data_IF_427597395740
#
_entry.id   IF_427597395740
#
_cell.length_a   1.000
_cell.length_b   1.000
_cell.length_c   1.000
_cell.angle_alpha   90.00
_cell.angle_beta   90.00
_cell.angle_gamma   90.00
#
_symmetry.space_group_name_H-M   'P 1'
#
loop_
_entity.id
_entity.type
_entity.pdbx_description
1 polymer ?
#
# COMPACT_ATOMS: atom_id res chain seq x y z
N UNK A 1 6.92 -12.03 7.38
CA UNK A 1 7.02 -10.60 6.98
C UNK A 1 8.19 -9.93 7.09
N UNK A 2 9.06 -10.09 8.24
CA UNK A 2 9.95 -8.93 8.31
C UNK A 2 11.20 -9.84 7.39
N UNK A 3 11.30 -10.75 7.38
CA UNK A 3 12.24 -11.90 6.46
C UNK A 3 11.92 -11.22 5.48
N UNK A 4 10.83 -11.54 4.52
CA UNK A 4 10.79 -11.08 3.52
C UNK A 4 10.71 -9.39 3.14
N UNK A 5 10.27 -9.16 3.37
CA UNK A 5 11.42 -7.14 3.73
C UNK A 5 12.56 -7.09 3.57
N UNK A 6 13.61 -7.79 4.58
CA UNK A 6 15.12 -7.70 4.21
C UNK A 6 15.43 -8.44 2.73
N UNK A 7 14.69 -9.49 2.39
CA UNK A 7 15.00 -9.89 1.14
C UNK A 7 14.71 -9.44 0.06
N UNK A 8 13.41 -8.82 -0.17
CA UNK A 8 13.29 -8.17 -1.03
C UNK A 8 14.23 -6.75 -1.45
N UNK A 9 14.58 -5.74 0.02
CA UNK A 9 15.50 -4.73 0.06
C UNK A 9 17.04 -5.68 -0.67
N UNK A 10 17.48 -6.42 -0.12
CA UNK A 10 18.84 -7.16 -0.18
C UNK A 10 19.07 -7.06 -1.66
N UNK A 11 17.85 -7.61 -2.43
CA UNK A 11 17.63 -8.25 -3.50
C UNK A 11 17.36 -7.21 -4.85
N UNK A 12 16.92 -5.78 -4.43
CA UNK A 12 16.06 -5.22 -4.68
C UNK A 12 15.08 -5.66 -5.77
N UNK A 13 14.65 -6.37 -5.27
CA UNK A 13 13.07 -6.67 -6.14
C UNK A 13 12.37 -7.27 -4.98
N UNK A 14 10.59 -7.12 -5.56
CA UNK A 14 9.26 -7.20 -4.65
C UNK A 14 9.17 -8.72 -4.77
N UNK A 15 8.23 -9.05 -3.38
CA UNK A 15 7.95 -10.22 -3.27
C UNK A 15 6.46 -10.31 -3.28
N UNK A 16 5.89 -11.18 -3.51
CA UNK A 16 4.07 -10.99 -3.23
C UNK A 16 4.17 -12.68 -1.84
N UNK A 17 3.87 -12.10 -1.03
CA UNK A 17 3.68 -13.55 -0.10
C UNK A 17 2.19 -13.94 0.33
N UNK A 18 1.76 -15.43 1.00
CA UNK A 18 0.61 -15.56 0.71
C UNK A 18 0.72 -16.08 2.34
N UNK A 19 0.00 -15.70 2.90
CA UNK A 19 -0.80 -16.28 4.56
C UNK A 19 -1.61 -16.78 4.59
N UNK A 20 -1.58 -17.88 4.87
CA UNK A 20 -2.68 -18.71 5.37
C UNK A 20 -3.42 -18.28 7.10
N UNK A 21 -4.64 -17.25 7.19
CA UNK A 21 -5.28 -17.22 8.33
C UNK A 21 -6.40 -18.35 8.96
N UNK A 22 -5.66 -19.69 8.96
CA UNK A 22 -6.66 -20.98 8.79
C UNK A 22 -6.09 -21.50 10.76
N UNK A 23 -7.26 -22.31 11.02
CA UNK A 23 -7.28 -22.59 12.65
C UNK A 23 -6.19 -23.69 12.93
N UNK A 24 -5.49 -23.97 12.21
CA UNK A 24 -4.18 -25.26 12.42
C UNK A 24 -3.13 -24.41 13.32
N UNK A 25 -3.11 -23.27 13.23
CA UNK A 25 -2.18 -22.72 13.85
C UNK A 25 -2.46 -21.22 15.01
N UNK A 26 -3.62 -21.86 15.06
CA UNK A 26 -4.52 -20.18 15.65
C UNK A 26 -4.73 -20.79 17.46
N UNK A 27 -4.39 -21.92 17.89
CA UNK A 27 -4.16 -22.48 19.32
C UNK A 27 -3.47 -21.44 20.47
N UNK A 28 -2.28 -20.76 19.63
CA UNK A 28 -1.24 -19.96 20.10
C UNK A 28 -0.98 -18.61 19.48
N UNK A 29 -1.92 -18.00 18.65
CA UNK A 29 -1.40 -16.74 17.52
C UNK A 29 -2.45 -16.14 17.34
N UNK A 30 -3.80 -16.49 17.87
CA UNK A 30 -4.81 -15.47 17.77
C UNK A 30 -4.97 -14.95 16.30
N UNK A 31 -4.82 -15.88 15.32
CA UNK A 31 -4.92 -15.79 13.84
C UNK A 31 -6.51 -16.03 13.31
N UNK A 32 -7.24 -15.60 14.07
CA UNK A 32 -8.76 -16.35 13.86
C UNK A 32 -9.97 -16.07 12.76
N UNK A 33 -9.23 -15.01 11.82
CA UNK A 33 -9.78 -14.16 10.72
C UNK A 33 -10.15 -15.52 9.78
N UNK A 34 -9.54 -16.60 9.79
CA UNK A 34 -10.34 -17.57 8.77
C UNK A 34 -10.50 -17.15 7.30
N UNK A 35 -9.42 -16.50 6.96
CA UNK A 35 -9.15 -15.64 5.48
C UNK A 35 -7.57 -15.90 4.94
N UNK A 36 -7.57 -15.99 3.42
CA UNK A 36 -6.10 -15.56 3.23
C UNK A 36 -5.75 -14.27 3.01
N UNK A 37 -4.28 -13.86 3.15
CA UNK A 37 -3.73 -12.46 2.89
C UNK A 37 -2.72 -12.46 2.04
N UNK A 38 -2.86 -11.72 1.00
CA UNK A 38 -1.73 -11.52 -0.10
C UNK A 38 -1.18 -10.58 0.49
N UNK A 39 0.48 -10.47 0.47
CA UNK A 39 0.61 -9.18 0.77
C UNK A 39 2.57 -8.85 -0.14
N UNK A 40 1.96 -7.66 -0.55
CA UNK A 40 3.20 -7.17 -1.99
C UNK A 40 3.91 -6.29 -0.42
N UNK A 41 5.26 -7.19 -0.74
CA UNK A 41 6.71 -5.94 -0.42
C UNK A 41 7.51 -5.33 -1.70
N UNK A 42 7.32 -3.77 -1.46
CA UNK A 42 8.00 -3.78 -2.70
C UNK A 42 9.82 -3.06 -1.69
N UNK A 43 10.85 -3.12 -2.13
CA UNK A 43 11.68 -2.36 -1.14
C UNK A 43 11.66 -1.36 -1.70
N UNK A 44 12.21 0.14 -0.83
CA UNK A 44 12.70 1.13 -1.36
C UNK A 44 13.95 1.68 -2.30
N UNK A 45 14.08 1.88 -3.45
CA UNK A 45 15.02 1.94 -4.56
C UNK A 45 15.42 3.22 -4.70
N UNK A 46 16.58 4.04 -5.15
CA UNK A 46 16.85 5.07 -5.14
C UNK A 46 16.77 5.61 -7.12
N UNK A 47 16.13 4.50 -7.39
CA UNK A 47 15.99 5.07 -8.89
C UNK A 47 15.19 5.65 -9.43
N UNK A 48 15.67 7.25 -10.35
CA UNK A 48 14.89 8.17 -10.79
C UNK A 48 13.88 8.21 -10.62
N UNK A 49 13.26 6.97 -11.73
CA UNK A 49 11.81 6.77 -12.11
C UNK A 49 10.88 6.46 -10.62
N UNK A 50 11.49 5.79 -9.76
CA UNK A 50 10.53 5.36 -8.76
C UNK A 50 10.64 6.36 -8.38
N UNK A 51 11.59 7.03 -7.26
CA UNK A 51 11.43 8.08 -6.45
C UNK A 51 10.46 9.51 -7.23
N UNK A 52 10.52 9.47 -8.46
CA UNK A 52 9.83 10.65 -8.96
C UNK A 52 8.45 10.17 -9.08
N UNK A 53 7.62 8.96 -9.09
CA UNK A 53 6.18 8.73 -8.56
C UNK A 53 6.13 8.81 -7.65
N UNK A 54 6.99 8.45 -6.28
CA UNK A 54 6.96 8.58 -4.92
C UNK A 54 6.60 10.41 -4.60
N UNK A 55 7.63 10.98 -5.11
CA UNK A 55 7.56 12.73 -4.76
C UNK A 55 6.32 13.13 -5.33
N UNK A 56 5.93 12.60 -6.60
CA UNK A 56 4.59 12.83 -7.24
C UNK A 56 3.16 12.41 -6.38
N UNK A 57 2.81 11.39 -5.83
CA UNK A 57 2.31 10.98 -4.86
C UNK A 57 1.81 11.90 -3.68
N UNK A 58 3.49 11.77 -3.06
CA UNK A 58 3.40 12.82 -2.12
C UNK A 58 2.72 14.20 -2.06
N UNK A 59 2.92 15.22 -3.31
CA UNK A 59 2.61 16.04 -3.59
C UNK A 59 0.72 15.82 -3.70
N UNK A 60 0.37 14.98 -4.20
CA UNK A 60 -1.11 14.61 -4.77
C UNK A 60 -2.28 14.74 -3.46
N UNK A 61 -3.15 15.33 -3.43
CA UNK A 61 -4.78 15.08 -2.31
C UNK A 61 -5.02 13.74 -2.66
N UNK A 62 -5.06 13.10 -3.72
CA UNK A 62 -5.56 11.99 -4.21
C UNK A 62 -4.88 11.41 -5.58
N UNK A 63 -4.37 10.05 -5.57
CA UNK A 63 -4.42 9.45 -6.77
C UNK A 63 -4.37 8.03 -6.59
N UNK A 64 -3.74 7.56 -7.67
CA UNK A 64 -3.53 5.80 -7.90
C UNK A 64 -1.93 5.94 -8.13
N UNK A 65 -0.91 4.52 -7.76
CA UNK A 65 -0.46 4.42 -7.64
C UNK A 65 -0.27 3.10 -8.09
N UNK A 66 0.75 2.74 -8.99
CA UNK A 66 0.81 1.76 -9.61
C UNK A 66 2.04 1.23 -9.59
N UNK A 67 2.37 -0.33 -9.15
CA UNK A 67 3.80 -0.98 -8.89
C UNK A 67 3.17 -2.29 -9.29
N UNK A 68 4.56 -2.57 -10.55
CA UNK A 68 4.51 -4.01 -10.82
C UNK A 68 5.23 -4.91 -10.33
N UNK A 69 4.53 -6.01 -10.19
CA UNK A 69 4.37 -7.12 -9.00
C UNK A 69 6.25 -7.84 -9.26
N UNK A 70 7.00 -7.37 -10.39
CA UNK A 70 8.20 -8.40 -10.76
C UNK A 70 8.94 -7.44 -10.99
N UNK A 71 9.77 -6.98 -10.84
CA UNK A 71 11.20 -6.23 -11.95
C UNK A 71 12.03 -6.60 -12.27
N UNK A 72 11.74 -7.20 -13.51
CA UNK A 72 13.02 -7.62 -14.32
C UNK A 72 14.54 -6.69 -14.68
N UNK A 73 15.34 -7.05 -14.22
CA UNK A 73 16.87 -6.96 -13.95
C UNK A 73 16.87 -5.65 -14.68
N UNK A 74 16.31 -5.55 -16.18
CA UNK A 74 16.43 -4.95 -18.27
C UNK A 74 15.55 -3.53 -17.48
N UNK A 75 13.86 -3.56 -17.49
CA UNK A 75 13.26 -2.53 -16.85
C UNK A 75 13.46 -1.58 -16.00
N UNK A 76 14.12 -2.34 -14.67
CA UNK A 76 13.86 -2.15 -13.16
C UNK A 76 12.58 -1.92 -12.53
N UNK A 77 13.32 -0.84 -11.57
CA UNK A 77 11.33 -0.90 -11.11
C UNK A 77 10.02 -0.07 -11.79
N UNK A 78 9.11 -0.98 -11.68
CA UNK A 78 7.96 0.19 -12.31
C UNK A 78 6.88 0.82 -11.58
N UNK A 79 7.12 1.34 -11.34
CA UNK A 79 6.19 2.37 -10.38
C UNK A 79 5.61 3.85 -10.77
N UNK A 80 4.53 3.70 -11.18
CA UNK A 80 3.78 4.98 -11.72
C UNK A 80 2.92 5.46 -10.79
N UNK A 81 2.74 7.00 -10.72
CA UNK A 81 1.43 7.52 -10.69
C UNK A 81 0.80 8.22 -11.08
N UNK A 82 -0.44 8.14 -11.20
CA UNK A 82 -1.69 9.41 -11.27
C UNK A 82 -2.39 9.71 -10.56
N UNK A 83 -2.82 11.34 -10.66
CA UNK A 83 -3.75 11.85 -10.12
C UNK A 83 -5.36 11.06 -10.36
N UNK A 84 -6.31 11.59 -9.10
CA UNK A 84 -7.73 11.47 -9.54
C UNK A 84 -7.89 12.73 -9.22
N UNK A 85 -9.66 12.97 -10.28
CA UNK A 85 -10.16 13.88 -10.75
C UNK A 85 -10.20 14.66 -8.92
N UNK A 86 -10.44 15.76 -8.38
CA UNK A 86 -11.61 16.01 -7.56
C UNK A 86 -12.98 15.70 -7.29
N UNK A 87 -13.39 14.83 -6.26
CA UNK A 87 -14.67 14.01 -6.50
C UNK A 87 -13.86 12.81 -6.30
N UNK A 88 -13.47 12.12 -7.01
CA UNK A 88 -13.25 10.97 -7.30
C UNK A 88 -14.16 9.73 -6.07
N UNK A 89 -14.73 9.10 -6.91
CA UNK A 89 -15.45 7.84 -6.13
C UNK A 89 -14.64 7.13 -5.15
N UNK A 90 -14.47 7.23 -3.60
CA UNK A 90 -13.75 6.02 -3.11
C UNK A 90 -13.74 4.35 -3.97
N UNK A 91 -12.38 4.04 -3.64
CA UNK A 91 -12.34 2.79 -4.46
C UNK A 91 -11.34 2.17 -3.09
N UNK A 92 -10.96 0.31 -3.96
CA UNK A 92 -10.44 0.12 -3.44
C UNK A 92 -9.33 0.32 -2.53
N UNK A 93 -8.81 0.72 -2.15
CA UNK A 93 -7.45 1.31 -1.12
C UNK A 93 -6.02 0.67 -2.18
N UNK A 94 -5.85 -1.19 -1.79
CA UNK A 94 -5.13 -1.58 -2.34
C UNK A 94 -5.61 -3.11 -3.20
N UNK A 95 -5.17 -2.91 -4.40
CA UNK A 95 -5.73 -4.36 -4.98
C UNK A 95 -4.72 -4.83 -5.95
N UNK A 96 -4.56 -6.10 -6.65
CA UNK A 96 -3.60 -6.90 -7.36
C UNK A 96 -4.38 -6.86 -8.77
N UNK A 97 -3.75 -6.28 -9.54
CA UNK A 97 -4.86 -6.40 -10.84
C UNK A 97 -5.11 -7.77 -11.37
N UNK A 98 -6.01 -7.94 -11.95
CA UNK A 98 -6.70 -9.26 -12.49
C UNK A 98 -5.51 -10.18 -13.29
N UNK A 99 -4.50 -9.55 -14.00
CA UNK A 99 -3.85 -10.12 -14.55
C UNK A 99 -2.67 -10.95 -13.65
N UNK A 100 -2.30 -10.24 -12.21
CA UNK A 100 -1.43 -9.95 -10.93
C UNK A 100 -0.15 -9.89 -11.43
N UNK A 101 -0.41 -8.69 -12.54
CA UNK A 101 1.51 -8.02 -12.69
C UNK A 101 1.79 -6.74 -12.10
N UNK A 102 0.22 -6.02 -11.49
CA UNK A 102 0.73 -5.11 -10.67
C UNK A 102 -0.18 -5.15 -9.31
N UNK A 103 -0.30 -4.48 -8.74
CA UNK A 103 -0.44 -3.55 -7.39
C UNK A 103 -1.35 -2.20 -7.62
N UNK A 104 -2.04 -2.22 -7.53
CA UNK A 104 -2.82 -1.00 -8.04
C UNK A 104 -3.04 -0.18 -6.59
N UNK A 105 -2.60 1.02 -6.20
CA UNK A 105 -2.82 1.35 -4.59
C UNK A 105 -3.89 2.79 -5.21
N UNK A 106 -4.68 3.01 -4.20
CA UNK A 106 -5.56 4.21 -4.27
C UNK A 106 -5.55 5.14 -2.82
N UNK A 107 -5.19 6.02 -2.99
CA UNK A 107 -5.12 7.02 -1.76
C UNK A 107 -5.93 8.36 -1.61
N UNK A 108 -6.42 9.00 -0.61
CA UNK A 108 -6.75 10.54 -0.71
C UNK A 108 -6.30 10.82 0.78
N UNK A 109 -6.14 12.12 0.66
CA UNK A 109 -5.56 12.51 2.02
C UNK A 109 -6.89 12.20 3.19
N UNK A 110 -6.50 12.03 4.38
CA UNK A 110 -7.71 11.76 5.61
C UNK A 110 -9.15 12.72 5.35
N UNK A 111 -10.00 12.57 5.83
CA UNK A 111 -11.20 13.37 5.93
C UNK A 111 -10.38 14.45 6.34
N UNK A 112 -10.91 15.42 6.52
CA UNK A 112 -10.26 17.14 7.37
C UNK A 112 -11.88 16.88 8.16
N UNK A 113 -11.98 16.72 9.66
CA UNK A 113 -12.55 17.33 10.41
C UNK A 113 -12.52 18.65 10.92
N UNK A 114 -13.20 19.56 10.96
CA UNK A 114 -13.78 20.27 11.73
C UNK A 114 -14.51 20.45 12.90
N UNK A 115 -14.45 20.78 13.86
CA UNK A 115 -14.24 20.70 15.62
C UNK A 115 -14.85 22.06 15.64
N UNK A 116 -16.10 22.38 15.97
CA UNK A 116 -16.37 23.51 16.61
C UNK A 116 -16.62 23.91 18.09
N UNK A 117 -16.18 24.89 18.97
CA UNK A 117 -15.93 24.78 20.27
C UNK A 117 -14.75 24.20 21.20
N UNK A 118 -13.75 24.23 22.13
CA UNK A 118 -12.36 23.97 22.49
C UNK A 118 -12.72 23.39 24.17
N UNK A 119 -14.07 23.13 24.38
CA UNK A 119 -14.39 22.91 25.67
C UNK A 119 -14.46 21.37 26.11
N UNK A 120 -14.98 20.45 26.82
CA UNK A 120 -14.25 19.14 27.26
C UNK A 120 -14.65 18.06 26.03
N UNK A 121 -15.79 18.53 26.10
CA UNK A 121 -16.69 17.77 24.17
C UNK A 121 -16.07 17.76 23.47
N UNK A 122 -15.20 19.00 23.15
CA UNK A 122 -14.32 19.31 21.68
C UNK A 122 -12.75 18.76 21.60
N UNK A 123 -12.00 18.61 23.12
CA UNK A 123 -10.69 18.32 23.43
C UNK A 123 -10.90 16.88 23.03
N UNK A 124 -12.23 15.80 23.51
CA UNK A 124 -12.40 14.66 23.23
C UNK A 124 -12.69 14.24 21.95
N UNK A 125 -13.13 14.85 21.14
CA UNK A 125 -13.16 14.55 19.77
C UNK A 125 -12.12 14.89 18.93
N UNK A 126 -11.57 15.98 19.06
CA UNK A 126 -9.96 16.61 18.30
C UNK A 126 -8.96 15.78 18.59
#
# INVERSE_FOLDING_TARGET
MLRAAGEAQTQRRPALVTHHLNADLAGDLGLSCGGTVEIFVEPLVAEPAYVAALEAAAAADAGVVTTATAWDGVAGPIKTFAPLPPGAEPGVPAALSADRRFVVERFALAPRVLVFGAGHVGAAIA
#
